data_IF_997367065050
#
_entry.id   IF_997367065050
#
_cell.length_a   1.000
_cell.length_b   1.000
_cell.length_c   1.000
_cell.angle_alpha   90.00
_cell.angle_beta   90.00
_cell.angle_gamma   90.00
#
_symmetry.space_group_name_H-M   'P 1'
#
loop_
_entity.id
_entity.type
_entity.pdbx_description
1 polymer ?
#
# COMPACT_ATOMS: atom_id res chain seq x y z
N UNK A 1 -3.03 60.45 45.55
CA UNK A 1 -2.56 60.65 46.72
C UNK A 1 -1.26 60.24 46.83
N UNK A 2 -0.41 60.08 47.81
CA UNK A 2 0.86 59.50 48.32
C UNK A 2 1.59 58.13 47.99
N UNK A 3 2.55 58.49 48.00
CA UNK A 3 3.65 57.51 47.97
C UNK A 3 3.54 56.00 48.50
N UNK A 4 3.60 54.77 48.21
CA UNK A 4 4.86 54.12 48.95
C UNK A 4 5.96 53.31 48.27
N UNK A 5 7.12 53.54 48.71
CA UNK A 5 8.13 52.68 47.85
C UNK A 5 8.76 51.95 49.34
N UNK A 6 9.56 51.10 49.63
CA UNK A 6 9.90 50.02 50.10
C UNK A 6 10.37 48.17 49.26
N UNK A 7 11.18 48.04 48.22
CA UNK A 7 12.62 47.40 48.78
C UNK A 7 12.88 46.55 50.33
N UNK A 8 13.37 45.25 50.01
CA UNK A 8 13.73 44.45 49.12
C UNK A 8 14.76 43.88 50.17
N UNK A 9 16.51 43.14 49.02
CA UNK A 9 17.17 42.24 49.25
C UNK A 9 16.73 40.82 50.06
N UNK A 10 17.50 39.68 49.59
CA UNK A 10 18.07 39.19 48.98
C UNK A 10 18.99 38.10 49.10
N UNK A 11 19.55 37.07 48.43
CA UNK A 11 20.83 36.58 48.79
C UNK A 11 21.30 36.36 47.92
N UNK A 12 22.89 36.10 47.47
CA UNK A 12 23.37 35.13 46.93
C UNK A 12 24.14 34.26 47.63
N UNK A 13 24.78 33.10 47.14
CA UNK A 13 25.79 32.13 47.85
C UNK A 13 26.60 31.96 46.49
N UNK A 14 27.99 32.10 46.62
CA UNK A 14 29.27 32.05 45.79
C UNK A 14 30.08 30.78 46.93
N UNK A 15 30.42 29.61 46.71
CA UNK A 15 31.43 29.37 46.08
C UNK A 15 31.42 28.12 45.74
N UNK A 16 32.17 27.04 44.90
CA UNK A 16 33.09 26.44 45.21
C UNK A 16 33.82 26.10 44.49
N UNK A 17 35.22 26.18 44.10
CA UNK A 17 36.47 26.03 43.17
C UNK A 17 37.20 24.51 43.33
N UNK A 18 37.29 23.59 42.57
CA UNK A 18 37.89 22.55 42.79
C UNK A 18 39.16 22.31 41.70
N UNK A 19 40.61 22.72 41.68
CA UNK A 19 41.56 22.59 40.70
C UNK A 19 42.13 21.47 41.32
N UNK A 20 42.54 20.49 40.10
CA UNK A 20 43.38 19.68 40.18
C UNK A 20 44.25 18.69 38.97
N UNK A 21 45.30 19.67 38.77
CA UNK A 21 46.31 19.49 37.64
C UNK A 21 47.05 17.83 37.80
N UNK A 22 47.51 16.89 37.41
CA UNK A 22 48.47 16.16 37.43
C UNK A 22 48.68 16.16 36.11
N UNK A 23 49.85 16.98 35.83
CA UNK A 23 50.97 16.38 34.33
C UNK A 23 51.61 14.89 35.42
N UNK A 24 51.57 14.41 34.17
CA UNK A 24 52.67 13.31 33.66
C UNK A 24 53.01 13.14 32.37
N UNK A 25 54.43 13.71 31.79
CA UNK A 25 54.67 13.07 30.18
C UNK A 25 55.85 12.02 30.36
N UNK A 26 56.11 11.72 29.31
CA UNK A 26 57.44 10.53 29.24
C UNK A 26 57.23 9.21 29.33
N UNK A 27 57.94 8.23 28.18
CA UNK A 27 58.84 8.48 27.16
C UNK A 27 59.90 7.04 26.81
N UNK A 28 60.02 6.88 25.26
CA UNK A 28 60.86 5.67 25.14
C UNK A 28 60.20 4.57 25.03
N UNK A 29 61.38 3.98 24.10
CA UNK A 29 61.21 2.50 23.81
C UNK A 29 59.99 1.92 22.89
N UNK A 30 61.06 1.28 21.37
CA UNK A 30 62.18 1.61 20.47
C UNK A 30 63.45 -0.16 20.81
N UNK A 31 62.74 -1.10 20.07
CA UNK A 31 63.59 -1.82 19.62
C UNK A 31 62.76 -2.44 18.19
N UNK A 32 63.12 -2.43 17.17
CA UNK A 32 64.36 -2.90 16.62
C UNK A 32 65.09 -4.17 16.11
N UNK A 33 64.89 -4.86 15.36
CA UNK A 33 65.71 -5.86 14.53
C UNK A 33 64.80 -7.30 14.54
N UNK A 34 65.05 -8.10 13.36
CA UNK A 34 65.23 -8.06 12.18
C UNK A 34 64.35 -8.51 11.52
N UNK A 35 64.67 -9.08 9.77
CA UNK A 35 65.49 -9.79 9.41
C UNK A 35 64.53 -11.50 8.99
N UNK A 36 64.64 -11.86 8.16
CA UNK A 36 65.00 -12.03 6.94
C UNK A 36 64.48 -12.06 5.72
N UNK A 37 64.24 -11.73 4.66
CA UNK A 37 64.13 -12.06 3.07
C UNK A 37 65.01 -13.26 2.70
N UNK A 38 64.35 -14.26 2.13
CA UNK A 38 64.81 -14.99 1.06
C UNK A 38 64.35 -15.16 -0.69
N UNK A 39 65.11 -14.82 -1.70
CA UNK A 39 64.26 -14.19 -2.66
C UNK A 39 64.70 -15.85 -3.78
N UNK A 40 64.04 -15.54 -4.85
CA UNK A 40 63.79 -16.38 -6.04
C UNK A 40 64.05 -17.61 -6.32
N UNK A 41 63.48 -18.40 -7.24
CA UNK A 41 64.32 -19.18 -8.68
C UNK A 41 63.10 -19.24 -9.72
N UNK A 42 63.24 -18.81 -10.70
CA UNK A 42 63.42 -19.15 -12.33
C UNK A 42 63.59 -20.34 -12.63
N UNK A 43 62.81 -21.02 -13.33
CA UNK A 43 63.41 -22.50 -14.40
C UNK A 43 62.81 -22.90 -15.27
N UNK A 44 62.51 -21.87 -16.67
CA UNK A 44 62.08 -22.57 -17.83
C UNK A 44 62.93 -23.94 -18.39
N UNK A 45 62.43 -24.79 -18.96
CA UNK A 45 63.24 -25.79 -19.70
C UNK A 45 62.35 -26.13 -21.20
N UNK A 46 62.92 -25.58 -21.47
CA UNK A 46 62.45 -26.35 -23.09
C UNK A 46 63.47 -27.79 -24.22
N UNK A 47 62.57 -28.51 -24.49
CA UNK A 47 63.26 -29.61 -25.17
C UNK A 47 62.31 -30.19 -26.30
N UNK A 48 62.57 -30.22 -27.33
CA UNK A 48 62.65 -30.45 -28.82
C UNK A 48 62.51 -32.40 -29.21
N UNK A 49 61.76 -32.61 -29.77
CA UNK A 49 62.26 -33.51 -30.83
C UNK A 49 61.26 -34.18 -31.41
N UNK A 50 60.34 -34.19 -32.59
CA UNK A 50 60.71 -34.44 -34.17
C UNK A 50 59.84 -35.34 -34.68
N UNK A 51 58.41 -35.38 -34.90
CA UNK A 51 57.91 -36.11 -36.27
C UNK A 51 58.36 -37.78 -36.45
N UNK A 52 57.50 -38.37 -36.66
CA UNK A 52 57.32 -39.68 -37.91
C UNK A 52 55.74 -39.66 -38.41
N UNK A 53 55.40 -39.10 -39.21
CA UNK A 53 54.50 -39.58 -40.33
C UNK A 53 54.76 -41.04 -40.77
N UNK A 54 53.97 -41.66 -40.71
CA UNK A 54 53.52 -43.39 -41.81
C UNK A 54 52.32 -42.90 -42.03
N UNK A 55 52.12 -43.09 -43.31
CA UNK A 55 50.91 -43.31 -43.82
C UNK A 55 50.72 -44.77 -45.32
N UNK A 56 49.95 -45.83 -44.59
CA UNK A 56 49.69 -46.73 -45.36
C UNK A 56 48.44 -47.35 -44.81
N UNK A 57 47.22 -47.02 -45.72
CA UNK A 57 46.60 -47.70 -46.68
C UNK A 57 46.66 -49.47 -46.66
N UNK A 58 45.41 -49.97 -46.56
CA UNK A 58 44.75 -51.01 -46.11
C UNK A 58 43.36 -51.95 -46.33
N UNK A 59 42.59 -52.06 -47.31
CA UNK A 59 41.43 -52.55 -47.10
C UNK A 59 39.96 -52.50 -46.49
N UNK A 60 38.98 -53.13 -47.01
CA UNK A 60 37.45 -53.58 -47.13
C UNK A 60 36.84 -54.74 -45.99
N UNK A 61 35.78 -54.39 -45.56
CA UNK A 61 35.49 -56.05 -44.89
C UNK A 61 35.98 -56.01 -43.35
N UNK A 62 34.71 -56.95 -42.80
CA UNK A 62 33.10 -57.19 -43.41
C UNK A 62 32.38 -56.77 -42.16
N UNK A 63 31.03 -56.92 -42.42
CA UNK A 63 29.69 -56.87 -41.28
C UNK A 63 29.93 -58.05 -40.43
N UNK A 64 29.83 -58.02 -38.76
CA UNK A 64 28.64 -58.66 -38.28
C UNK A 64 28.33 -58.43 -36.75
N UNK A 65 26.99 -58.15 -36.16
CA UNK A 65 27.09 -58.85 -35.11
C UNK A 65 27.52 -58.50 -33.69
N UNK A 66 26.62 -57.32 -33.28
CA UNK A 66 26.30 -56.98 -32.15
C UNK A 66 24.90 -56.27 -31.54
N UNK A 67 24.13 -57.09 -31.30
CA UNK A 67 22.21 -56.03 -31.15
C UNK A 67 22.81 -56.16 -29.85
N UNK A 68 23.48 -55.29 -29.05
CA UNK A 68 23.73 -55.31 -27.63
C UNK A 68 22.34 -54.68 -27.20
N UNK A 69 21.61 -55.93 -26.69
CA UNK A 69 20.10 -55.26 -25.95
C UNK A 69 19.97 -54.76 -24.96
N UNK A 70 19.76 -53.58 -24.70
CA UNK A 70 19.42 -52.82 -23.80
C UNK A 70 18.26 -53.11 -22.66
N UNK A 71 18.46 -53.83 -21.96
CA UNK A 71 17.58 -54.40 -21.03
C UNK A 71 16.36 -53.51 -20.74
N UNK A 72 15.13 -54.06 -20.91
CA UNK A 72 14.24 -52.89 -20.59
C UNK A 72 13.94 -52.48 -19.56
N UNK A 73 14.63 -53.14 -18.15
CA UNK A 73 14.46 -52.35 -17.05
C UNK A 73 15.15 -51.69 -16.97
N UNK A 74 16.70 -51.37 -17.73
CA UNK A 74 17.55 -50.28 -17.37
C UNK A 74 16.75 -49.25 -18.00
N UNK A 75 15.98 -49.28 -19.25
CA UNK A 75 15.27 -47.77 -19.40
C UNK A 75 14.05 -47.79 -18.66
N UNK A 76 13.57 -48.68 -18.29
CA UNK A 76 12.28 -48.52 -17.17
C UNK A 76 12.62 -47.70 -16.06
N UNK A 77 13.99 -48.21 -15.36
CA UNK A 77 14.56 -47.34 -14.21
C UNK A 77 14.95 -46.01 -14.11
N UNK A 78 15.66 -45.62 -15.72
CA UNK A 78 15.89 -44.06 -16.41
C UNK A 78 14.20 -43.50 -16.37
N UNK A 79 13.64 -44.22 -17.39
CA UNK A 79 11.93 -43.09 -17.43
C UNK A 79 11.52 -43.11 -15.51
N UNK A 80 11.75 -43.98 -14.80
CA UNK A 80 11.19 -44.25 -13.14
C UNK A 80 11.66 -43.09 -12.60
N UNK A 81 13.21 -43.10 -12.96
CA UNK A 81 14.47 -41.77 -12.47
C UNK A 81 14.07 -40.07 -12.68
N UNK A 82 13.31 -40.47 -14.00
CA UNK A 82 13.51 -39.14 -14.54
C UNK A 82 11.76 -38.77 -14.50
N UNK A 83 11.01 -39.80 -14.22
CA UNK A 83 9.56 -39.31 -13.73
C UNK A 83 9.36 -38.83 -12.20
N UNK A 84 10.43 -39.77 -11.38
CA UNK A 84 10.20 -39.17 -9.83
C UNK A 84 11.15 -38.07 -9.84
N UNK A 85 12.36 -37.39 -10.57
CA UNK A 85 12.73 -36.23 -10.67
C UNK A 85 11.66 -35.13 -11.15
N UNK A 86 10.92 -35.46 -12.07
CA UNK A 86 9.88 -34.46 -12.59
C UNK A 86 8.00 -34.53 -11.46
N UNK A 87 8.79 -35.40 -10.30
CA UNK A 87 7.28 -35.54 -9.62
C UNK A 87 8.07 -34.57 -8.27
N UNK A 88 9.30 -34.44 -7.85
CA UNK A 88 9.89 -33.82 -7.35
C UNK A 88 9.97 -32.06 -7.31
N UNK A 89 10.09 -32.01 -8.95
CA UNK A 89 9.71 -30.53 -9.57
C UNK A 89 8.47 -30.14 -9.55
N UNK A 90 7.33 -31.36 -9.71
CA UNK A 90 6.01 -30.83 -9.12
C UNK A 90 5.15 -30.25 -8.08
N UNK A 91 5.70 -30.76 -6.90
CA UNK A 91 5.76 -29.93 -5.82
C UNK A 91 6.60 -29.01 -5.22
N UNK A 92 7.08 -28.23 -6.13
CA UNK A 92 7.21 -26.82 -6.26
C UNK A 92 5.46 -26.06 -5.64
N UNK A 93 5.53 -26.38 -4.52
CA UNK A 93 4.87 -25.34 -3.57
C UNK A 93 4.57 -23.94 -3.94
N UNK A 94 3.85 -23.21 -4.40
CA UNK A 94 3.88 -21.75 -4.29
C UNK A 94 4.58 -21.25 -2.79
N UNK A 95 5.57 -21.39 -2.56
CA UNK A 95 5.74 -20.95 -0.63
C UNK A 95 6.74 -19.93 -0.91
N UNK A 96 5.97 -18.65 -1.43
CA UNK A 96 6.12 -17.73 -0.85
C UNK A 96 5.15 -17.62 0.43
N UNK A 97 5.68 -16.28 0.98
CA UNK A 97 5.21 -16.40 3.00
C UNK A 97 3.73 -15.86 2.44
N UNK A 98 3.01 -16.69 3.14
CA UNK A 98 1.30 -16.58 3.23
C UNK A 98 0.94 -14.02 3.81
N UNK A 99 -0.08 -14.21 3.03
CA UNK A 99 -0.11 -12.58 3.08
C UNK A 99 -0.15 -12.23 4.65
N UNK A 100 -0.56 -13.30 6.05
CA UNK A 100 -0.23 -13.33 6.73
C UNK A 100 1.02 -12.65 7.40
N UNK A 101 1.45 -13.78 7.11
CA UNK A 101 3.17 -13.22 7.56
C UNK A 101 4.09 -12.30 7.27
N UNK A 102 3.55 -11.99 6.20
CA UNK A 102 4.14 -10.04 5.63
C UNK A 102 3.50 -8.84 5.96
N UNK A 103 2.43 -9.18 6.88
CA UNK A 103 1.60 -8.18 7.65
C UNK A 103 2.86 -8.43 8.77
N UNK A 104 3.40 -6.77 8.93
CA UNK A 104 4.09 -6.20 9.97
C UNK A 104 3.55 -6.10 11.33
N UNK A 105 2.14 -5.59 10.66
CA UNK A 105 1.09 -4.42 11.76
C UNK A 105 -0.25 -3.93 11.52
N UNK A 106 -1.33 -4.87 12.23
CA UNK A 106 -2.36 -4.72 11.54
C UNK A 106 -3.26 -3.98 12.67
N UNK A 107 -4.22 -3.05 12.63
CA UNK A 107 -5.45 -2.69 14.03
C UNK A 107 -6.56 -2.44 13.08
N UNK A 108 -7.48 -2.74 13.57
CA UNK A 108 -9.26 -2.31 13.35
C UNK A 108 -9.18 -1.71 14.97
N UNK A 109 -9.87 -0.05 13.72
CA UNK A 109 -9.78 0.50 14.30
C UNK A 109 -11.14 1.24 14.68
N UNK A 110 -11.14 1.22 16.19
CA UNK A 110 -12.47 1.46 16.95
C UNK A 110 -12.96 0.38 17.20
N UNK A 111 -12.03 -0.54 16.94
CA UNK A 111 -12.83 -1.88 17.16
C UNK A 111 -11.71 -2.99 18.18
N UNK A 112 -12.25 -4.30 18.33
CA UNK A 112 -11.62 -5.48 18.75
C UNK A 112 -10.95 -5.78 18.30
N UNK A 113 -10.35 -6.93 18.57
CA UNK A 113 -9.07 -7.74 18.04
C UNK A 113 -10.37 -8.71 16.86
N UNK A 114 -9.85 -8.75 15.67
CA UNK A 114 -10.15 -9.23 14.43
C UNK A 114 -9.55 -10.26 13.49
N UNK A 115 -9.91 -11.65 13.42
CA UNK A 115 -8.67 -12.14 11.66
C UNK A 115 -9.44 -12.11 10.40
N UNK A 116 -9.41 -11.60 9.26
CA UNK A 116 -9.58 -11.62 8.36
C UNK A 116 -9.52 -12.87 7.35
N UNK A 117 -10.49 -12.70 6.55
CA UNK A 117 -10.21 -14.05 5.42
C UNK A 117 -8.92 -14.37 4.94
N UNK A 118 -8.20 -13.79 4.98
CA UNK A 118 -6.80 -13.91 4.31
C UNK A 118 -5.61 -13.82 5.80
N UNK A 119 -5.85 -14.55 6.68
CA UNK A 119 -4.81 -14.72 7.54
C UNK A 119 -4.67 -13.42 8.45
N UNK A 120 -4.92 -12.03 8.18
CA UNK A 120 -4.40 -11.00 8.74
C UNK A 120 -5.19 -10.61 10.18
N UNK A 121 -3.81 -11.02 11.41
CA UNK A 121 -4.65 -10.90 12.92
C UNK A 121 -4.67 -9.05 12.81
N UNK A 122 -5.57 -8.13 12.75
CA UNK A 122 -6.24 -7.24 13.52
C UNK A 122 -6.43 -7.24 14.44
N UNK A 123 -5.21 -6.38 15.42
CA UNK A 123 -4.95 -5.89 17.02
C UNK A 123 -6.24 -4.99 17.16
N UNK A 124 -6.67 -5.00 18.20
CA UNK A 124 -7.79 -4.28 18.95
C UNK A 124 -7.09 -3.08 18.70
N UNK A 125 -8.02 -1.80 18.91
CA UNK A 125 -7.17 -0.41 18.68
C UNK A 125 -6.48 0.64 20.08
N UNK A 126 -4.93 0.22 19.62
CA UNK A 126 -4.09 1.07 20.66
C UNK A 126 -4.50 2.40 21.58
N UNK A 127 -4.96 2.83 20.29
CA UNK A 127 -5.73 4.46 20.97
C UNK A 127 -6.93 4.67 22.03
N UNK A 128 -7.71 3.50 22.20
CA UNK A 128 -8.96 3.06 23.06
C UNK A 128 -8.53 3.77 24.33
N UNK A 129 -9.62 4.37 24.97
CA UNK A 129 -9.49 5.60 26.20
C UNK A 129 -8.69 6.58 26.14
N UNK A 130 -7.56 6.93 25.29
CA UNK A 130 -6.37 7.80 24.73
C UNK A 130 -6.49 8.81 23.94
N UNK A 131 -6.96 8.68 22.54
CA UNK A 131 -7.31 9.27 21.89
C UNK A 131 -8.94 9.24 20.48
N UNK A 132 -9.07 10.29 20.17
CA UNK A 132 -10.48 10.15 19.22
C UNK A 132 -11.82 9.46 19.94
N UNK A 133 -12.66 9.38 19.30
CA UNK A 133 -13.79 8.36 19.63
C UNK A 133 -14.10 6.65 18.73
N UNK A 134 -14.16 6.18 19.26
CA UNK A 134 -14.53 5.21 18.92
C UNK A 134 -16.29 5.22 18.44
N UNK A 135 -16.78 4.37 17.44
CA UNK A 135 -17.41 4.17 16.46
C UNK A 135 -18.02 3.52 16.58
N UNK A 136 -19.51 2.39 16.43
CA UNK A 136 -19.86 1.14 16.03
C UNK A 136 -21.37 1.26 15.23
N UNK A 137 -21.18 2.58 14.85
CA UNK A 137 -22.53 3.14 13.86
C UNK A 137 -22.94 1.64 12.70
N UNK A 138 -21.83 1.82 11.93
CA UNK A 138 -21.22 0.55 10.65
C UNK A 138 -22.32 -0.55 11.32
N UNK A 139 -21.86 -0.95 12.16
CA UNK A 139 -22.32 -2.61 12.55
C UNK A 139 -23.80 -2.75 12.33
N UNK A 140 -24.57 -1.57 11.96
CA UNK A 140 -25.77 -1.40 11.67
C UNK A 140 -26.69 -1.82 10.40
N UNK A 141 -25.46 -1.72 9.71
CA UNK A 141 -25.45 -1.21 8.06
C UNK A 141 -24.53 -2.65 7.47
N UNK A 142 -25.30 -3.49 6.30
CA UNK A 142 -24.04 -4.43 5.67
C UNK A 142 -23.20 -3.11 4.79
N UNK A 143 -21.70 -3.71 4.78
CA UNK A 143 -21.01 -2.95 3.76
C UNK A 143 -20.89 -3.56 2.27
N UNK A 144 -20.88 -2.84 1.68
CA UNK A 144 -20.87 -3.56 0.27
C UNK A 144 -19.21 -3.39 -0.03
N UNK A 145 -18.97 -4.55 -0.85
CA UNK A 145 -17.66 -5.15 -1.75
C UNK A 145 -16.57 -5.75 -0.51
N UNK A 146 -17.03 -6.23 0.57
CA UNK A 146 -16.97 -7.04 1.59
C UNK A 146 -16.65 -8.02 1.87
N UNK A 147 -16.45 -8.68 2.10
CA UNK A 147 -16.98 -10.83 2.93
C UNK A 147 -17.66 -10.13 3.91
N UNK A 148 -18.44 -11.42 4.34
CA UNK A 148 -19.48 -11.26 5.46
C UNK A 148 -18.50 -11.16 6.94
N UNK A 149 -17.68 -12.14 6.79
CA UNK A 149 -16.62 -12.15 8.09
C UNK A 149 -15.90 -10.85 7.98
N UNK A 150 -15.21 -10.20 6.93
CA UNK A 150 -14.44 -8.92 7.12
C UNK A 150 -15.23 -7.96 7.59
N UNK A 151 -16.64 -7.60 7.20
CA UNK A 151 -17.43 -6.29 7.41
C UNK A 151 -17.40 -5.69 8.47
N UNK A 152 -16.48 -6.40 9.93
CA UNK A 152 -16.60 -5.79 11.12
C UNK A 152 -14.99 -4.81 11.30
N UNK A 153 -14.29 -5.27 10.23
CA UNK A 153 -13.24 -4.44 9.33
C UNK A 153 -13.29 -2.68 8.84
N UNK A 154 -14.74 -2.45 8.55
CA UNK A 154 -15.25 -1.49 8.19
C UNK A 154 -16.49 -0.68 8.70
N UNK A 155 -16.97 -1.17 9.48
CA UNK A 155 -18.21 -1.18 10.59
C UNK A 155 -17.64 -0.83 11.65
N UNK A 156 -16.77 -0.97 11.81
CA UNK A 156 -16.08 0.14 13.22
C UNK A 156 -14.97 0.89 12.71
N UNK A 157 -15.02 2.44 13.63
CA UNK A 157 -14.45 3.15 13.24
C UNK A 157 -13.61 3.78 14.19
N UNK A 158 -12.71 4.34 14.25
CA UNK A 158 -11.66 5.53 15.27
C UNK A 158 -11.93 6.89 14.10
N UNK A 159 -12.86 8.04 14.95
CA UNK A 159 -12.42 9.29 14.66
C UNK A 159 -12.20 10.59 15.49
N UNK A 160 -11.52 11.43 15.24
CA UNK A 160 -10.83 12.16 16.37
C UNK A 160 -11.55 13.71 15.50
N UNK A 161 -11.97 14.58 16.65
CA UNK A 161 -12.37 16.02 16.65
C UNK A 161 -11.04 17.15 15.68
N UNK A 162 -9.53 16.77 16.24
CA UNK A 162 -8.39 16.90 15.61
C UNK A 162 -7.88 15.76 15.07
N UNK A 163 -6.58 15.97 14.28
CA UNK A 163 -5.51 15.79 13.83
C UNK A 163 -5.35 14.28 14.84
N UNK A 164 -4.97 13.18 14.59
CA UNK A 164 -4.68 11.84 14.75
C UNK A 164 -4.41 10.84 13.86
N UNK A 165 -3.04 10.05 14.47
CA UNK A 165 -2.59 9.27 14.00
C UNK A 165 -2.03 7.89 14.86
N UNK A 166 -1.41 6.94 13.90
CA UNK A 166 -0.78 5.73 14.48
C UNK A 166 0.66 5.59 13.69
N UNK A 167 1.36 4.75 15.09
CA UNK A 167 2.87 5.15 15.25
C UNK A 167 2.91 3.19 14.88
N UNK A 168 3.61 3.03 13.81
CA UNK A 168 3.96 1.81 13.18
C UNK A 168 5.41 1.50 13.32
N UNK A 169 6.06 0.26 14.43
CA UNK A 169 7.12 0.61 14.45
C UNK A 169 7.67 -0.34 13.38
N UNK A 170 9.30 -0.12 12.41
CA UNK A 170 9.24 -0.79 11.24
C UNK A 170 11.09 -1.21 11.61
N UNK A 171 11.63 -2.22 11.66
CA UNK A 171 13.21 -2.57 11.88
C UNK A 171 13.53 -2.58 10.86
N UNK A 172 12.80 -3.57 9.66
CA UNK A 172 13.85 -3.82 8.72
C UNK A 172 13.95 -2.78 7.30
N UNK A 173 14.68 -2.97 6.47
CA UNK A 173 14.62 -2.24 5.12
C UNK A 173 13.68 -3.21 3.96
N UNK A 174 13.21 -1.95 3.11
CA UNK A 174 12.51 -2.96 2.14
C UNK A 174 11.45 -2.57 1.18
N UNK A 175 10.48 -2.73 0.51
CA UNK A 175 9.26 -1.95 0.40
C UNK A 175 8.23 -2.56 0.86
N UNK A 176 6.81 -1.54 1.05
CA UNK A 176 6.17 -1.95 1.86
C UNK A 176 5.03 -1.40 1.49
N UNK A 177 3.61 -1.67 1.85
CA UNK A 177 2.66 -1.40 1.45
C UNK A 177 1.59 -0.95 2.88
N UNK A 178 1.14 0.19 2.27
CA UNK A 178 -0.37 0.46 4.00
C UNK A 178 -1.42 0.62 3.20
N UNK A 179 -2.09 -0.06 3.91
CA UNK A 179 -3.46 -0.45 3.15
C UNK A 179 -4.37 0.11 4.37
N UNK A 180 -5.10 1.18 4.31
CA UNK A 180 -6.05 1.93 4.81
C UNK A 180 -7.56 1.78 4.35
N UNK A 181 -8.79 1.00 5.60
CA UNK A 181 -9.62 0.57 5.20
C UNK A 181 -10.72 1.66 5.33
N UNK A 182 -11.83 1.98 4.44
CA UNK A 182 -12.96 2.88 4.90
C UNK A 182 -14.06 2.57 4.86
N UNK A 183 -15.13 2.56 5.45
CA UNK A 183 -16.68 3.07 4.65
C UNK A 183 -17.36 4.57 4.94
N UNK A 184 -17.65 4.98 4.60
CA UNK A 184 -19.44 6.35 5.00
C UNK A 184 -20.17 5.72 4.85
N UNK A 185 -20.78 5.84 6.69
CA UNK A 185 -21.76 5.41 6.82
C UNK A 185 -22.85 6.27 8.03
N UNK A 186 -22.56 7.38 7.59
CA UNK A 186 -23.18 8.68 8.82
C UNK A 186 -23.51 9.32 7.53
N UNK A 187 -22.55 9.84 6.46
CA UNK A 187 -22.94 11.06 5.57
C UNK A 187 -23.22 10.46 4.21
N UNK A 188 -24.13 11.49 3.73
CA UNK A 188 -25.07 10.84 2.34
C UNK A 188 -24.76 11.73 1.33
N UNK A 189 -23.70 12.54 1.24
CA UNK A 189 -23.37 13.41 0.10
C UNK A 189 -21.85 13.87 0.25
N UNK A 190 -21.45 13.82 -1.04
CA UNK A 190 -19.81 13.92 -1.38
C UNK A 190 -20.11 16.02 -0.54
N UNK A 191 -18.88 16.36 -0.09
CA UNK A 191 -18.06 16.93 0.19
C UNK A 191 -18.54 17.41 1.63
N UNK A 192 -18.98 16.51 2.82
CA UNK A 192 -19.56 16.59 3.96
C UNK A 192 -18.32 16.29 4.80
N UNK A 193 -17.54 15.10 4.70
CA UNK A 193 -16.41 15.30 5.18
C UNK A 193 -15.34 14.68 4.09
N UNK A 194 -14.03 15.57 4.44
CA UNK A 194 -13.15 15.79 3.55
C UNK A 194 -11.50 15.88 4.49
N UNK A 195 -10.66 15.21 4.22
CA UNK A 195 -9.36 14.94 4.92
C UNK A 195 -8.19 14.67 4.36
N UNK A 196 -7.05 15.09 4.78
CA UNK A 196 -5.86 14.83 4.40
C UNK A 196 -5.15 13.59 5.35
N UNK A 197 -4.67 12.58 4.78
CA UNK A 197 -3.51 11.43 5.40
C UNK A 197 -2.29 11.63 4.80
N UNK A 198 -1.17 11.84 6.13
CA UNK A 198 0.30 11.61 5.76
C UNK A 198 0.70 10.94 6.32
N UNK A 199 1.77 10.93 6.04
CA UNK A 199 2.63 9.19 6.20
C UNK A 199 4.43 10.39 6.67
N UNK A 200 4.75 9.96 7.88
CA UNK A 200 5.92 10.90 8.29
C UNK A 200 6.08 12.18 7.78
N UNK A 201 4.60 12.73 7.78
CA UNK A 201 4.62 14.32 7.38
C UNK A 201 3.97 14.76 5.69
N UNK A 202 4.75 13.68 5.04
CA UNK A 202 4.11 13.76 3.30
C UNK A 202 2.72 13.73 3.27
N UNK A 203 2.14 14.34 2.56
CA UNK A 203 0.75 14.23 2.35
C UNK A 203 0.47 12.91 0.98
N UNK A 204 -0.26 11.57 1.68
CA UNK A 204 -0.28 10.66 0.62
C UNK A 204 -1.66 10.59 -0.12
N UNK A 205 -2.26 10.93 0.42
CA UNK A 205 -3.68 11.14 0.05
C UNK A 205 -4.28 12.47 0.40
N UNK A 206 -4.91 13.58 -0.15
CA UNK A 206 -5.06 14.37 -0.35
C UNK A 206 -6.56 14.79 -0.52
N UNK A 207 -7.47 15.28 0.33
CA UNK A 207 -9.10 15.74 0.00
C UNK A 207 -10.04 14.57 -0.15
N UNK A 208 -9.54 13.72 0.60
CA UNK A 208 -9.93 11.84 1.09
C UNK A 208 -11.70 12.43 1.23
N UNK A 209 -12.40 12.18 0.58
CA UNK A 209 -13.59 11.89 0.47
C UNK A 209 -14.43 10.52 0.12
N UNK A 210 -14.21 9.98 1.48
CA UNK A 210 -15.07 8.60 1.48
C UNK A 210 -16.23 8.48 0.38
N UNK A 211 -17.27 9.20 0.40
CA UNK A 211 -18.95 9.39 -0.05
C UNK A 211 -18.13 9.81 -1.18
N UNK A 212 -17.87 10.60 -1.85
CA UNK A 212 -17.29 11.09 -3.43
C UNK A 212 -16.79 9.24 -4.07
N UNK A 213 -16.29 8.95 -3.31
CA UNK A 213 -15.16 7.31 -3.97
C UNK A 213 -15.85 6.51 -4.27
N UNK A 214 -16.85 5.93 -3.23
CA UNK A 214 -17.57 4.57 -3.20
C UNK A 214 -18.95 4.73 -2.82
N UNK A 215 -19.72 6.33 -2.59
CA UNK A 215 -20.86 5.91 -1.89
C UNK A 215 -20.96 5.90 -0.69
N UNK A 216 -22.60 6.16 -0.15
CA UNK A 216 -22.85 5.08 1.58
C UNK A 216 -22.18 3.28 1.43
N UNK A 217 -22.56 2.71 2.57
CA UNK A 217 -22.32 1.54 3.08
C UNK A 217 -21.71 0.92 2.01
N UNK A 218 -19.96 1.03 1.50
CA UNK A 218 -19.40 0.57 0.55
C UNK A 218 -18.10 0.63 1.17
N UNK A 219 -17.51 -0.49 0.86
CA UNK A 219 -16.31 -0.73 1.26
C UNK A 219 -15.10 0.11 0.36
N UNK A 220 -14.18 0.49 0.63
CA UNK A 220 -12.84 1.55 0.44
C UNK A 220 -11.39 1.20 0.73
N UNK A 221 -10.78 0.64 0.29
CA UNK A 221 -9.12 1.03 0.36
C UNK A 221 -8.25 1.96 -0.21
N UNK A 222 -7.88 2.81 0.80
CA UNK A 222 -6.54 3.50 0.14
C UNK A 222 -5.23 2.70 0.34
N UNK A 223 -4.66 2.29 -0.72
CA UNK A 223 -3.67 1.95 -0.97
C UNK A 223 -1.94 2.31 -1.07
N UNK A 224 -0.82 2.53 -0.10
CA UNK A 224 0.02 3.87 0.09
C UNK A 224 1.41 2.50 -0.34
N UNK A 225 1.87 2.58 -1.51
CA UNK A 225 3.24 2.08 -1.46
C UNK A 225 4.41 3.12 -1.30
N UNK A 226 5.45 2.86 -0.44
CA UNK A 226 6.38 3.30 0.30
C UNK A 226 7.66 2.14 0.12
N UNK A 227 8.91 2.83 0.44
CA UNK A 227 10.49 2.13 0.38
C UNK A 227 11.17 2.26 1.72
N UNK A 228 11.80 1.77 2.00
CA UNK A 228 12.80 2.44 3.21
C UNK A 228 14.12 1.66 2.83
N UNK A 229 15.18 3.04 2.60
CA UNK A 229 16.75 2.25 2.38
C UNK A 229 17.50 2.91 2.83
N UNK A 230 18.70 2.92 3.29
CA UNK A 230 19.24 3.01 4.16
C UNK A 230 19.08 4.23 5.15
N UNK A 231 18.32 4.04 5.54
CA UNK A 231 17.67 4.35 6.97
C UNK A 231 16.93 5.81 6.33
N UNK A 232 16.37 6.35 5.34
CA UNK A 232 15.63 7.01 4.45
C UNK A 232 14.24 6.25 3.82
N UNK A 233 12.80 6.98 4.23
CA UNK A 233 12.09 6.44 3.97
C UNK A 233 11.63 7.18 2.26
N UNK A 234 10.85 6.42 1.33
CA UNK A 234 10.86 7.34 0.08
C UNK A 234 9.45 6.98 0.20
N UNK A 235 8.32 7.70 -0.96
CA UNK A 235 6.55 7.64 -0.81
C UNK A 235 7.02 9.00 -1.65
N UNK A 236 5.28 7.68 -2.79
CA UNK A 236 5.40 9.25 -4.15
C UNK A 236 6.63 9.93 -4.46
N UNK A 237 7.81 9.12 -4.47
CA UNK A 237 8.62 10.63 -4.83
C UNK A 237 9.60 11.63 -3.94
N UNK A 238 8.67 11.48 -3.11
CA UNK A 238 9.19 12.49 -1.53
C UNK A 238 10.19 11.52 -0.89
N UNK A 239 11.35 12.05 -0.20
CA UNK A 239 12.41 11.29 0.49
C UNK A 239 12.66 11.90 1.77
N UNK A 240 12.46 11.57 3.10
CA UNK A 240 12.96 11.77 4.34
C UNK A 240 13.72 10.26 4.49
N UNK A 241 14.07 10.79 6.36
CA UNK A 241 14.96 10.85 7.30
C UNK A 241 13.82 9.38 8.05
N UNK A 242 14.38 8.41 8.13
CA UNK A 242 13.04 7.32 8.89
C UNK A 242 13.78 6.72 9.82
N UNK A 243 13.13 7.32 11.15
CA UNK A 243 13.32 6.83 12.52
C UNK A 243 13.22 5.31 12.89
N UNK A 244 12.83 4.72 12.21
CA UNK A 244 13.02 3.36 12.90
C UNK A 244 11.25 3.31 12.91
N UNK A 245 10.40 4.30 13.07
CA UNK A 245 8.74 4.54 13.23
C UNK A 245 8.29 5.29 12.53
N UNK A 246 7.21 4.45 11.44
CA UNK A 246 6.10 5.10 10.44
C UNK A 246 4.97 5.68 11.35
N UNK A 247 4.81 7.08 11.12
CA UNK A 247 3.30 7.42 11.82
C UNK A 247 2.71 8.16 10.38
N UNK A 248 1.44 7.36 10.63
CA UNK A 248 0.53 7.31 9.42
C UNK A 248 -0.50 8.75 10.53
N UNK A 249 -0.56 9.96 9.66
CA UNK A 249 -1.45 10.96 10.58
C UNK A 249 -2.81 10.99 9.55
N UNK A 250 -4.33 11.41 9.86
CA UNK A 250 -5.13 11.60 9.28
C UNK A 250 -5.62 12.99 9.58
N UNK A 251 -5.15 14.10 9.09
CA UNK A 251 -5.09 15.75 9.30
C UNK A 251 -6.47 16.05 8.98
N UNK A 252 -6.90 17.00 10.26
CA UNK A 252 -8.16 17.10 10.27
C UNK A 252 -8.55 18.72 8.96
N UNK A 253 -9.11 18.40 8.02
CA UNK A 253 -9.73 19.28 6.87
C UNK A 253 -10.84 20.33 7.26
N UNK A 254 -11.37 21.17 6.42
CA UNK A 254 -11.81 22.17 7.13
C UNK A 254 -13.64 21.64 7.17
N UNK A 255 -14.06 20.46 6.99
CA UNK A 255 -15.10 19.71 6.78
C UNK A 255 -14.84 19.32 7.75
N UNK A 256 -15.71 17.89 8.21
CA UNK A 256 -15.85 17.18 9.17
C UNK A 256 -14.44 16.62 9.68
N UNK A 257 -14.50 15.74 11.09
CA UNK A 257 -13.51 14.73 11.59
C UNK A 257 -12.80 13.80 10.57
N UNK A 258 -11.68 13.78 10.66
CA UNK A 258 -10.93 12.15 9.68
C UNK A 258 -11.52 11.31 10.55
N UNK A 259 -11.02 10.25 9.99
CA UNK A 259 -11.33 8.78 10.46
C UNK A 259 -10.87 7.87 9.87
N UNK A 260 -10.73 6.54 10.40
CA UNK A 260 -10.39 5.41 9.64
C UNK A 260 -11.33 4.36 10.37
N UNK A 261 -11.06 2.85 9.53
CA UNK A 261 -12.11 1.50 9.69
C UNK A 261 -10.88 1.03 10.38
N UNK A 262 -10.03 0.55 9.52
CA UNK A 262 -9.12 -0.76 10.19
C UNK A 262 -7.71 0.05 8.99
N UNK A 263 -6.49 -0.68 9.40
CA UNK A 263 -5.44 -0.01 8.48
C UNK A 263 -4.45 -1.35 8.92
N UNK A 264 -3.52 -1.77 7.80
CA UNK A 264 -2.42 -2.77 7.99
C UNK A 264 -1.37 -2.25 7.32
N UNK A 265 -0.03 -2.31 7.69
CA UNK A 265 0.97 -2.71 6.86
C UNK A 265 1.71 -3.92 6.72
N UNK A 266 2.28 -4.26 5.51
CA UNK A 266 2.85 -5.76 4.76
C UNK A 266 3.85 -5.38 3.91
N UNK A 267 4.85 -6.41 3.58
CA UNK A 267 6.17 -6.00 3.16
C UNK A 267 5.60 -6.57 1.91
N UNK A 268 5.90 -6.00 0.73
CA UNK A 268 5.58 -6.14 -0.72
C UNK A 268 5.06 -5.02 -1.61
N UNK A 269 4.41 -5.54 -2.63
CA UNK A 269 3.95 -5.01 -4.15
C UNK A 269 2.79 -4.71 -3.82
N UNK A 270 2.36 -3.91 -4.86
CA UNK A 270 0.99 -3.42 -4.70
C UNK A 270 -0.10 -4.99 -5.54
N UNK A 271 0.85 -5.71 -6.46
CA UNK A 271 -0.01 -6.71 -6.58
C UNK A 271 -0.33 -8.08 -5.81
N UNK A 272 0.49 -7.75 -4.60
CA UNK A 272 0.25 -8.55 -3.45
C UNK A 272 -1.14 -8.17 -1.96
N UNK A 273 -1.91 -7.11 -2.47
CA UNK A 273 -2.79 -6.58 -1.87
C UNK A 273 -4.33 -7.14 -1.84
N UNK A 274 -5.16 -7.74 -1.56
CA UNK A 274 -6.03 -8.26 -2.00
C UNK A 274 -7.19 -7.08 -2.21
N UNK A 275 -7.43 -7.66 -3.08
CA UNK A 275 -9.22 -6.41 -3.95
C UNK A 275 -10.25 -7.01 -3.25
N UNK A 276 -10.92 -5.78 -3.22
CA UNK A 276 -12.61 -5.71 -3.18
C UNK A 276 -13.23 -6.58 -3.76
N UNK A 277 -14.23 -7.01 -3.57
CA UNK A 277 -15.16 -7.08 -4.37
C UNK A 277 -15.71 -6.25 -5.49
N UNK A 278 -15.95 -6.68 -6.72
CA UNK A 278 -16.38 -5.52 -7.68
C UNK A 278 -17.72 -5.06 -6.83
N UNK A 279 -17.63 -3.47 -7.41
CA UNK A 279 -18.86 -2.49 -7.05
C UNK A 279 -20.11 -2.79 -7.90
N UNK A 280 -21.42 -2.96 -7.31
CA UNK A 280 -22.58 -3.98 -8.03
C UNK A 280 -23.40 -2.97 -9.05
N UNK A 281 -23.45 -3.23 -9.60
CA UNK A 281 -24.02 -2.11 -10.82
C UNK A 281 -22.54 -1.13 -11.37
N UNK A 282 -21.59 -1.49 -10.99
CA UNK A 282 -20.22 -0.98 -11.74
C UNK A 282 -19.51 -1.63 -12.52
N UNK A 283 -19.95 -3.00 -12.82
CA UNK A 283 -18.67 -3.74 -13.79
C UNK A 283 -18.32 -3.21 -14.71
N UNK A 284 -17.25 -2.49 -14.81
CA UNK A 284 -16.33 -2.13 -16.31
C UNK A 284 -16.57 -3.29 -16.94
N UNK A 285 -17.34 -3.31 -18.23
CA UNK A 285 -15.98 -4.31 -19.33
C UNK A 285 -15.42 -3.71 -19.85
N UNK A 286 -14.12 -4.73 -20.15
CA UNK A 286 -13.07 -3.88 -20.03
C UNK A 286 -12.65 -4.13 -21.66
N UNK A 287 -13.75 -4.40 -22.35
CA UNK A 287 -13.19 -4.27 -24.06
C UNK A 287 -13.56 -3.46 -24.82
N UNK A 288 -14.60 -1.90 -24.02
CA UNK A 288 -14.52 -0.93 -24.46
C UNK A 288 -13.30 0.09 -24.83
N UNK A 289 -12.35 -0.29 -25.38
CA UNK A 289 -11.45 -0.08 -25.50
C UNK A 289 -10.50 0.35 -26.71
N UNK A 290 -10.96 -0.28 -27.73
CA UNK A 290 -10.28 -0.34 -29.08
C UNK A 290 -11.63 0.27 -29.84
N UNK A 291 -12.51 1.56 -29.88
CA UNK A 291 -12.94 2.23 -31.34
C UNK A 291 -13.19 3.53 -31.09
N UNK A 292 -12.39 4.53 -31.73
CA UNK A 292 -12.44 5.58 -32.06
C UNK A 292 -11.60 6.37 -32.76
N UNK A 293 -10.55 5.97 -33.68
CA UNK A 293 -9.69 6.39 -34.31
C UNK A 293 -10.14 6.84 -35.73
N UNK A 294 -9.94 8.03 -36.46
CA UNK A 294 -10.64 7.85 -37.90
C UNK A 294 -11.74 8.39 -38.78
N UNK A 295 -11.60 10.18 -38.32
CA UNK A 295 -12.12 11.14 -38.91
C UNK A 295 -11.68 12.39 -39.56
N UNK A 296 -10.74 12.32 -40.35
CA UNK A 296 -10.50 13.84 -40.75
C UNK A 296 -10.98 14.05 -42.21
N UNK A 297 -11.38 15.44 -42.56
CA UNK A 297 -11.32 15.90 -43.78
C UNK A 297 -12.24 16.85 -44.37
N UNK A 298 -12.33 17.83 -44.86
CA UNK A 298 -12.87 18.97 -45.04
C UNK A 298 -13.25 20.24 -44.17
N UNK A 299 -12.93 21.43 -44.28
CA UNK A 299 -12.92 22.24 -45.32
C UNK A 299 -14.27 22.96 -45.46
N UNK A 300 -14.67 24.41 -45.59
CA UNK A 300 -13.85 25.40 -45.45
C UNK A 300 -14.56 27.09 -45.64
N UNK A 301 -13.88 27.59 -44.56
CA UNK A 301 -14.48 29.19 -45.17
C UNK A 301 -15.07 29.95 -43.92
N UNK A 302 -15.15 31.01 -42.80
CA UNK A 302 -14.63 32.36 -43.66
C UNK A 302 -14.15 33.76 -43.30
N UNK A 303 -13.26 34.38 -42.66
CA UNK A 303 -13.93 35.67 -41.95
C UNK A 303 -14.79 36.34 -41.32
N UNK A 304 -14.50 37.60 -40.29
CA UNK A 304 -13.64 38.05 -39.63
C UNK A 304 -14.11 38.79 -38.17
N UNK A 305 -13.57 39.93 -37.99
CA UNK A 305 -13.65 40.69 -36.91
C UNK A 305 -12.69 40.50 -35.51
N UNK A 306 -11.70 41.37 -35.46
CA UNK A 306 -10.87 40.96 -34.55
C UNK A 306 -10.54 42.42 -33.63
N UNK A 307 -9.97 41.83 -32.51
CA UNK A 307 -9.29 42.51 -31.02
C UNK A 307 -8.50 42.52 -30.44
N UNK A 308 -7.32 42.79 -30.20
CA UNK A 308 -6.27 42.50 -28.93
C UNK A 308 -6.38 43.89 -27.70
N UNK A 309 -5.54 43.15 -26.88
CA UNK A 309 -4.49 43.05 -26.38
C UNK A 309 -3.80 42.28 -24.73
N UNK A 310 -3.96 41.13 -24.59
CA UNK A 310 -2.27 40.68 -23.20
C UNK A 310 -2.99 41.01 -21.94
N UNK A 311 -2.19 40.41 -20.95
CA UNK A 311 -2.08 39.78 -20.83
C UNK A 311 -2.28 39.64 -19.01
N UNK A 312 -2.57 38.17 -18.05
CA UNK A 312 -1.62 37.88 -17.17
C UNK A 312 -1.89 35.86 -16.56
N UNK A 313 -1.22 35.66 -15.99
CA UNK A 313 -1.36 34.35 -14.97
C UNK A 313 -1.43 33.35 -15.57
N UNK A 314 -0.12 32.26 -15.01
CA UNK A 314 -0.71 30.46 -15.63
C UNK A 314 -1.40 30.32 -14.49
N UNK A 315 -2.61 29.53 -14.23
CA UNK A 315 -3.00 28.34 -13.32
C UNK A 315 -3.91 27.55 -14.56
N UNK A 316 -3.07 26.55 -13.71
CA UNK A 316 -3.73 25.12 -14.69
C UNK A 316 -4.71 24.38 -13.78
N UNK A 317 -6.09 25.11 -14.36
CA UNK A 317 -7.62 24.94 -14.14
C UNK A 317 -7.73 23.40 -14.86
N UNK A 318 -7.75 22.16 -14.40
CA UNK A 318 -8.55 20.91 -14.76
C UNK A 318 -9.79 21.13 -15.56
N UNK A 319 -9.88 20.80 -16.68
CA UNK A 319 -11.56 21.08 -16.90
C UNK A 319 -12.48 20.05 -16.55
N UNK A 320 -13.17 20.65 -15.56
CA UNK A 320 -14.47 19.68 -14.86
C UNK A 320 -15.09 19.05 -15.92
N UNK A 321 -15.11 18.10 -16.37
CA UNK A 321 -16.06 17.19 -17.49
C UNK A 321 -17.10 17.74 -16.76
N UNK A 322 -18.23 17.58 -18.27
CA UNK A 322 -19.78 17.35 -17.39
C UNK A 322 -19.81 16.48 -16.27
N UNK A 323 -20.86 17.45 -15.34
CA UNK A 323 -21.17 16.36 -14.59
C UNK A 323 -22.09 15.40 -14.96
N UNK A 324 -21.48 14.15 -14.35
CA UNK A 324 -22.23 12.94 -14.33
C UNK A 324 -23.26 12.88 -13.65
N UNK A 325 -24.82 13.02 -14.22
CA UNK A 325 -25.84 13.00 -13.04
C UNK A 325 -25.52 11.38 -12.20
N UNK A 326 -26.19 11.69 -10.98
CA UNK A 326 -25.95 10.71 -9.84
C UNK A 326 -27.44 9.31 -10.19
N UNK A 327 -27.01 8.34 -10.79
CA UNK A 327 -28.09 7.09 -11.47
C UNK A 327 -28.69 7.17 -10.69
N UNK A 328 -28.76 7.39 -9.55
CA UNK A 328 -29.48 7.01 -8.39
C UNK A 328 -30.20 8.22 -7.61
N UNK A 329 -30.10 9.14 -8.63
CA UNK A 329 -30.92 10.28 -8.01
C UNK A 329 -32.33 10.46 -8.38
N UNK A 330 -32.64 9.12 -9.38
CA UNK A 330 -34.08 8.88 -10.09
C UNK A 330 -34.69 8.05 -8.85
N UNK A 331 -34.51 7.65 -7.79
CA UNK A 331 -35.21 6.78 -6.92
C UNK A 331 -36.64 7.51 -6.59
N UNK A 332 -37.54 7.77 -6.85
CA UNK A 332 -38.59 8.04 -6.56
C UNK A 332 -39.45 7.03 -6.14
N UNK A 333 -39.25 6.45 -5.25
CA UNK A 333 -39.98 5.67 -3.95
C UNK A 333 -40.65 6.36 -2.60
N UNK A 334 -40.06 7.43 -2.37
CA UNK A 334 -40.63 8.43 -1.98
C UNK A 334 -42.27 9.07 -2.30
N UNK A 335 -42.60 8.78 -3.72
CA UNK A 335 -43.53 8.90 -4.18
C UNK A 335 -44.89 7.66 -4.80
N UNK A 336 -44.20 6.94 -4.72
CA UNK A 336 -45.30 5.42 -5.34
C UNK A 336 -45.46 4.92 -3.48
N UNK A 337 -45.04 5.25 -2.59
CA UNK A 337 -45.29 5.24 -0.87
C UNK A 337 -46.95 6.15 -0.83
N UNK A 338 -46.50 7.36 -1.06
CA UNK A 338 -48.43 8.13 -0.72
C UNK A 338 -49.47 7.35 -1.53
N UNK A 339 -49.19 6.75 -2.89
CA UNK A 339 -49.82 6.44 -4.04
C UNK A 339 -50.27 4.86 -3.48
N UNK A 340 -49.89 4.05 -3.11
CA UNK A 340 -50.20 2.81 -2.75
C UNK A 340 -51.24 2.80 -1.68
N UNK A 341 -50.68 3.98 -0.66
CA UNK A 341 -51.90 4.16 0.88
C UNK A 341 -52.84 4.89 0.27
N UNK A 342 -53.01 5.69 -0.91
CA UNK A 342 -54.13 6.32 -1.29
C UNK A 342 -55.34 5.00 -1.74
N UNK A 343 -54.55 3.95 -2.94
CA UNK A 343 -55.44 3.40 -3.28
C UNK A 343 -55.87 2.15 -2.22
N UNK A 344 -55.28 1.68 -1.09
CA UNK A 344 -55.56 0.90 -0.20
C UNK A 344 -56.32 1.33 0.60
N UNK A 345 -56.56 2.68 0.76
CA UNK A 345 -58.14 3.30 1.67
C UNK A 345 -59.11 3.67 0.90
N UNK A 346 -58.93 4.22 -0.91
CA UNK A 346 -60.04 4.51 -1.56
C UNK A 346 -60.81 3.44 -1.89
N UNK A 347 -60.25 2.34 -2.30
CA UNK A 347 -60.71 1.15 -2.77
C UNK A 347 -61.79 0.33 -1.53
N UNK A 348 -61.64 0.29 -0.10
CA UNK A 348 -62.55 -0.43 1.05
C UNK A 348 -63.77 0.62 0.84
N UNK A 349 -63.22 2.11 0.79
CA UNK A 349 -64.17 3.42 1.59
C UNK A 349 -65.07 3.54 0.18
N UNK A 350 -65.10 3.29 -1.11
CA UNK A 350 -65.94 3.58 -2.02
C UNK A 350 -66.53 2.15 -2.11
N UNK A 351 -66.32 0.95 -1.62
CA UNK A 351 -67.21 -0.17 -1.60
C UNK A 351 -68.35 -0.15 -0.77
N UNK A 352 -67.67 0.60 0.91
CA UNK A 352 -69.01 0.78 1.88
C UNK A 352 -69.52 2.20 1.53
N UNK A 353 -69.15 2.64 0.71
CA UNK A 353 -70.44 3.76 0.43
C UNK A 353 -71.47 3.22 -0.84
N UNK A 354 -70.79 2.49 -2.03
CA UNK A 354 -71.66 2.25 -2.42
C UNK A 354 -72.95 1.06 -2.36
N UNK A 355 -73.50 0.30 -0.72
CA UNK A 355 -73.69 -0.40 -0.51
C UNK A 355 -74.72 0.27 0.84
N UNK A 356 -74.64 1.59 0.97
CA UNK A 356 -76.00 2.28 1.09
C UNK A 356 -76.53 2.87 0.70
#
# INVERSE_FOLDING_TARGET
MRKLVLTGSGNLHREDVNRRSTRHSSVTGSLMLAGDTVSAQRGERVGRTKTQIVAETGRRTALCGAMQRVTPHLVAGLVAAVLSLLAEQCWADGGGPSLAERVIWAVNAGGETHVDVHGIHFKKDPLEGKLGKASDYGVRLPILRSSQEDQILYQTERYNEDTFGYDVPIREEGDYILVMKYAEVYFAQSQQKVFDVRLNGHVVVKDLDIFDRVGHSTAHDEIVSFSIRRGKLSVQGEVSTFNGKLTVEFVKGYYDNPKVCALYVMKGTLEDVPKLQPHPGLEKNEEDGEEEEDSEGGEEGGEEGGKKKLPAGVMNRVQSGPRTPNPYAADNSSLMFPILVAFGVFIPTLFCLCRL
#
